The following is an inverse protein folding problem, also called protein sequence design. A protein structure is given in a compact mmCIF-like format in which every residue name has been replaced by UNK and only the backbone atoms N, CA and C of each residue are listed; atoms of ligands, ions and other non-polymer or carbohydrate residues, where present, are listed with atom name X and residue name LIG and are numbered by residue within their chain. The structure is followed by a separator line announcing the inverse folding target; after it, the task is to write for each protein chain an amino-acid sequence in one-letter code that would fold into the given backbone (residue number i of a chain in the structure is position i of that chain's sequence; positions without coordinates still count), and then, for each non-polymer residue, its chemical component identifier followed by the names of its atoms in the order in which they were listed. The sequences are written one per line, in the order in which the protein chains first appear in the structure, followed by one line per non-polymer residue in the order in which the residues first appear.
data_IF_360275787441
#
_entry.id   IF_360275787441
#
_cell.length_a   1.000
_cell.length_b   1.000
_cell.length_c   1.000
_cell.angle_alpha   90.00
_cell.angle_beta   90.00
_cell.angle_gamma   90.00
#
_symmetry.space_group_name_H-M   'P 1'
#
loop_
_entity.id
_entity.type
_entity.pdbx_description
1 polymer ?
#
# COMPACT_ATOMS: atom_id res chain seq x y z
N UNK A 1 -6.46 12.15 -8.33
CA UNK A 1 -5.94 10.45 -7.73
C UNK A 1 -4.67 10.25 -8.54
N UNK A 2 -3.34 10.37 -8.73
CA UNK A 2 -2.27 9.92 -9.44
C UNK A 2 -2.28 8.18 -9.55
N UNK A 3 -1.85 7.57 -10.64
CA UNK A 3 -2.10 6.27 -11.08
C UNK A 3 -1.23 5.42 -9.74
N UNK A 4 -0.40 5.58 -9.42
CA UNK A 4 0.23 4.97 -8.67
C UNK A 4 -0.53 5.09 -7.15
N UNK A 5 -1.22 6.04 -6.76
CA UNK A 5 -2.09 6.21 -5.09
C UNK A 5 -2.98 5.19 -5.23
N UNK A 6 -3.25 4.91 -6.75
CA UNK A 6 -4.96 3.97 -7.14
C UNK A 6 -4.49 2.71 -6.62
N UNK A 7 -3.12 2.78 -7.15
CA UNK A 7 -2.73 0.74 -6.97
C UNK A 7 -2.90 0.86 -5.56
N UNK A 8 -1.80 1.50 -4.61
CA UNK A 8 -2.03 1.56 -3.13
C UNK A 8 -3.34 1.26 -2.70
N UNK A 9 -4.22 2.60 -2.68
CA UNK A 9 -5.80 2.08 -2.59
C UNK A 9 -6.48 1.39 -2.39
N UNK A 10 -6.23 0.50 -4.05
CA UNK A 10 -6.85 -0.71 -4.24
C UNK A 10 -6.14 -1.39 -3.17
N UNK A 11 -4.93 -1.51 -3.48
CA UNK A 11 -4.58 -3.26 -2.31
C UNK A 11 -4.84 -2.69 -1.04
N UNK A 12 -5.02 -1.78 -0.14
CA UNK A 12 -5.08 -0.91 1.16
C UNK A 12 -6.44 -1.80 1.76
N UNK A 13 -7.39 -1.08 0.27
CA UNK A 13 -8.77 -1.21 0.54
C UNK A 13 -9.00 -3.21 0.53
N UNK A 14 -8.66 -3.91 -0.48
CA UNK A 14 -8.82 -5.25 -0.61
C UNK A 14 -8.05 -5.93 1.04
N UNK A 15 -7.07 -5.62 1.35
CA UNK A 15 -6.18 -5.56 2.70
C UNK A 15 -7.26 -5.75 4.12
N UNK A 16 -7.85 -3.82 4.06
CA UNK A 16 -8.44 -3.65 5.33
C UNK A 16 -9.83 -4.94 5.22
N UNK A 17 -10.80 -4.89 4.44
CA UNK A 17 -11.49 -5.51 4.26
C UNK A 17 -12.03 -6.59 3.34
N UNK A 18 -10.97 -7.69 3.47
CA UNK A 18 -10.83 -8.91 2.58
C UNK A 18 -11.59 -8.99 1.55
N UNK A 19 -12.96 -8.39 1.34
CA UNK A 19 -13.45 -8.24 0.07
C UNK A 19 -13.89 -7.24 -0.63
N UNK A 20 -13.74 -6.53 -1.53
CA UNK A 20 -14.41 -5.48 -2.04
C UNK A 20 -14.72 -5.53 -3.49
N UNK A 21 -16.16 -5.21 -3.54
CA UNK A 21 -16.92 -4.85 -4.82
C UNK A 21 -16.36 -4.14 -5.22
N UNK A 22 -16.31 -4.37 -6.71
CA UNK A 22 -16.42 -3.62 -8.15
C UNK A 22 -16.46 -2.14 -8.36
N UNK A 23 -17.46 -1.94 -8.04
CA UNK A 23 -18.53 -0.34 -7.48
C UNK A 23 -17.95 0.18 -6.87
N UNK A 24 -17.80 -0.49 -5.56
CA UNK A 24 -17.21 0.16 -4.06
C UNK A 24 -15.64 0.95 -4.72
N UNK A 25 -14.97 -0.17 -5.24
CA UNK A 25 -13.16 0.34 -5.41
C UNK A 25 -13.33 1.62 -6.54
N UNK A 26 -14.82 1.20 -7.43
CA UNK A 26 -14.98 2.42 -8.21
C UNK A 26 -15.52 3.94 -7.56
N UNK A 27 -16.53 3.59 -6.80
CA UNK A 27 -17.10 5.00 -5.76
C UNK A 27 -15.61 5.50 -4.72
N UNK A 28 -14.91 4.64 -4.62
CA UNK A 28 -13.83 4.70 -3.64
C UNK A 28 -12.53 5.64 -4.13
N UNK A 29 -12.34 5.53 -6.05
CA UNK A 29 -11.14 5.65 -6.44
C UNK A 29 -11.43 6.62 -7.41
N UNK A 30 -13.09 6.81 -7.32
CA UNK A 30 -13.69 8.11 -8.34
C UNK A 30 -13.00 7.55 -9.81
N UNK A 31 -12.98 6.51 -10.29
CA UNK A 31 -12.77 6.34 -11.65
C UNK A 31 -13.76 5.51 -12.31
N UNK A 32 -13.40 5.84 -13.81
CA UNK A 32 -14.72 4.77 -14.88
C UNK A 32 -13.93 3.11 -14.64
N UNK A 33 -14.75 2.85 -15.03
CA UNK A 33 -14.98 1.09 -14.75
C UNK A 33 -13.83 0.67 -15.83
N UNK A 34 -13.45 1.39 -17.38
CA UNK A 34 -12.39 1.38 -17.95
C UNK A 34 -10.34 1.77 -17.32
N UNK A 35 -10.96 2.67 -16.39
CA UNK A 35 -9.99 2.61 -15.80
C UNK A 35 -9.69 1.91 -14.31
N UNK A 36 -10.43 1.29 -13.79
CA UNK A 36 -10.09 0.32 -12.63
C UNK A 36 -10.06 -0.85 -13.38
N UNK A 37 -10.55 -1.49 -14.52
CA UNK A 37 -10.04 -2.64 -14.75
C UNK A 37 -8.52 -2.90 -15.54
N UNK A 38 -7.87 -1.90 -16.01
CA UNK A 38 -6.60 -1.70 -16.31
C UNK A 38 -5.83 -1.10 -15.65
N UNK A 39 -6.36 -0.78 -14.05
CA UNK A 39 -5.26 -0.70 -12.64
C UNK A 39 -5.33 -1.77 -12.30
N UNK A 40 -6.61 -2.77 -12.11
CA UNK A 40 -6.31 -4.00 -11.45
C UNK A 40 -5.40 -5.06 -12.38
N UNK A 41 -5.60 -4.83 -13.97
CA UNK A 41 -4.91 -5.62 -15.06
C UNK A 41 -3.25 -5.33 -14.80
N UNK A 42 -2.99 -3.86 -14.69
CA UNK A 42 -1.66 -3.42 -14.20
C UNK A 42 -0.87 -4.02 -12.89
N UNK A 43 -1.99 -3.91 -11.89
CA UNK A 43 -1.60 -4.96 -10.59
C UNK A 43 -1.09 -5.79 -10.69
N UNK A 44 -1.95 -7.20 -11.51
CA UNK A 44 -1.87 -8.40 -11.88
C UNK A 44 -0.52 -8.85 -12.70
N UNK A 45 -1.02 -8.07 -13.42
CA UNK A 45 0.26 -8.37 -14.53
C UNK A 45 1.48 -7.92 -14.55
N UNK A 46 1.84 -7.12 -13.87
CA UNK A 46 3.33 -5.90 -13.83
C UNK A 46 3.71 -6.32 -12.16
N UNK A 47 3.01 -6.06 -11.37
CA UNK A 47 3.25 -6.03 -9.73
C UNK A 47 3.06 -7.27 -9.42
N UNK A 48 2.24 -8.27 -9.94
CA UNK A 48 2.10 -10.00 -9.61
C UNK A 48 1.09 -9.60 -8.17
N UNK A 49 -0.04 -8.92 -8.28
CA UNK A 49 -1.00 -9.09 -7.28
C UNK A 49 -1.83 -10.33 -6.97
N UNK A 50 -1.68 -11.02 -6.29
CA UNK A 50 -2.93 -12.28 -6.58
C UNK A 50 -3.90 -12.04 -6.50
N UNK A 51 -4.93 -10.65 -6.75
CA UNK A 51 -6.01 -10.30 -6.71
C UNK A 51 -7.00 -11.17 -7.44
N UNK A 52 -7.97 -11.58 -7.23
CA UNK A 52 -8.78 -12.46 -7.85
C UNK A 52 -10.33 -12.21 -7.68
N UNK A 53 -11.01 -12.38 -8.12
CA UNK A 53 -13.07 -12.08 -8.36
C UNK A 53 -12.97 -13.43 -7.79
N UNK A 54 -13.64 -13.41 -6.65
CA UNK A 54 -14.70 -14.14 -5.54
C UNK A 54 -15.63 -13.71 -6.10
N UNK A 55 -16.72 -15.03 -6.92
CA UNK A 55 -17.91 -15.18 -7.27
C UNK A 55 -18.94 -15.13 -5.64
N UNK A 56 -18.49 -15.94 -4.80
CA UNK A 56 -19.18 -16.15 -3.94
C UNK A 56 -19.64 -15.09 -3.02
N UNK A 57 -18.19 -13.89 -2.94
CA UNK A 57 -18.59 -12.83 -1.81
C UNK A 57 -18.86 -11.44 -3.18
N UNK A 58 -18.60 -11.59 -3.67
CA UNK A 58 -19.36 -10.84 -5.11
C UNK A 58 -18.06 -8.97 -5.43
N UNK A 59 -16.93 -9.97 -5.17
CA UNK A 59 -15.73 -8.90 -5.05
C UNK A 59 -14.46 -9.45 -5.24
N UNK A 60 -13.43 -8.45 -5.33
CA UNK A 60 -12.11 -8.83 -5.49
C UNK A 60 -11.46 -9.13 -3.79
N UNK A 61 -10.83 -10.33 -3.92
CA UNK A 61 -9.68 -10.02 -2.99
C UNK A 61 -8.16 -10.60 -3.35
N UNK A 62 -7.50 -11.25 -2.51
CA UNK A 62 -6.46 -11.81 -2.94
C UNK A 62 -6.57 -13.35 -2.79
N UNK A 63 -5.55 -14.11 -3.68
CA UNK A 63 -5.68 -15.23 -3.79
C UNK A 63 -4.50 -15.81 -2.45
N UNK A 64 -5.31 -16.40 -1.79
CA UNK A 64 -4.31 -17.48 -0.83
C UNK A 64 -4.24 -16.46 0.50
N UNK A 65 -3.71 -17.45 1.72
CA UNK A 65 -3.07 -16.29 3.00
C UNK A 65 -1.70 -16.08 2.70
N UNK A 66 -1.65 -16.22 1.80
CA UNK A 66 0.30 -15.64 1.25
C UNK A 66 0.57 -14.68 1.81
N UNK A 67 1.21 -14.25 2.72
CA UNK A 67 1.59 -13.11 3.38
C UNK A 67 2.69 -12.14 2.74
N UNK A 68 2.79 -13.21 1.46
CA UNK A 68 4.19 -12.30 0.57
C UNK A 68 4.32 -11.85 -0.08
N UNK A 69 2.96 -11.59 -0.43
CA UNK A 69 2.21 -10.12 -1.88
C UNK A 69 2.36 -9.10 -0.93
N UNK A 70 3.42 -8.10 -1.17
CA UNK A 70 3.61 -6.58 -0.77
C UNK A 70 3.72 -5.98 -1.42
N UNK A 71 2.88 -5.00 -2.15
CA UNK A 71 3.69 -4.05 -3.10
C UNK A 71 4.96 -3.39 -2.69
N UNK A 72 5.96 -3.53 -3.97
CA UNK A 72 7.11 -3.18 -3.64
C UNK A 72 7.11 -1.44 -2.86
N UNK A 73 7.70 -2.10 -1.36
CA UNK A 73 7.72 -0.53 -0.40
C UNK A 73 7.60 0.91 -1.13
N UNK A 74 6.79 1.44 -0.31
CA UNK A 74 6.57 2.88 0.06
C UNK A 74 7.57 3.80 -0.90
N UNK A 75 6.80 4.01 -2.30
CA UNK A 75 7.14 5.42 -2.98
C UNK A 75 6.34 6.59 -2.11
N UNK A 76 6.97 6.90 -0.75
CA UNK A 76 6.77 8.12 -0.18
C UNK A 76 6.74 9.05 -1.43
N UNK A 77 5.12 10.05 -1.13
CA UNK A 77 5.25 11.42 -1.96
C UNK A 77 6.26 12.52 -1.44
N UNK A 78 6.76 13.14 -2.00
CA UNK A 78 7.84 14.49 -1.30
C UNK A 78 7.58 14.92 -0.01
N UNK A 79 6.70 14.90 0.44
CA UNK A 79 6.48 15.40 1.65
C UNK A 79 6.26 14.35 2.69
N UNK A 80 5.85 13.01 2.17
CA UNK A 80 6.10 11.91 3.13
C UNK A 80 8.21 11.94 3.03
N UNK A 81 8.69 11.88 2.13
CA UNK A 81 10.14 11.75 2.32
C UNK A 81 10.88 12.49 3.11
N UNK A 82 10.18 14.43 2.94
CA UNK A 82 10.47 15.12 3.91
C UNK A 82 10.24 14.78 5.59
N UNK A 83 9.06 14.25 5.62
CA UNK A 83 8.53 14.05 6.70
C UNK A 83 9.49 13.15 7.51
N UNK A 84 9.78 12.06 6.65
CA UNK A 84 10.82 11.19 7.15
C UNK A 84 12.30 11.38 7.89
N UNK A 85 12.81 12.25 6.53
CA UNK A 85 13.61 12.73 7.00
C UNK A 85 14.28 13.94 7.45
N UNK A 86 12.73 14.48 8.39
CA UNK A 86 13.15 15.29 9.45
C UNK A 86 13.05 14.77 10.26
N UNK A 87 11.92 13.42 10.72
CA UNK A 87 11.87 12.46 11.83
C UNK A 87 13.22 12.13 12.15
N UNK A 88 14.07 11.29 10.80
CA UNK A 88 15.31 10.82 11.24
C UNK A 88 16.44 11.85 11.69
N UNK A 89 16.60 12.63 11.10
CA UNK A 89 17.10 14.35 11.63
C UNK A 89 16.75 14.52 13.65
N UNK A 90 15.70 14.92 13.65
CA UNK A 90 15.15 15.10 14.88
C UNK A 90 15.49 13.92 15.68
N UNK A 91 15.49 12.54 15.57
CA UNK A 91 15.75 11.54 16.16
C UNK A 91 17.47 11.71 16.49
N UNK A 92 18.29 11.42 15.59
CA UNK A 92 19.36 11.38 15.68
C UNK A 92 19.86 12.59 16.54
N UNK A 93 19.42 14.40 16.26
CA UNK A 93 19.46 14.74 17.39
C UNK A 93 19.02 15.01 18.93
N UNK A 94 17.83 14.31 19.11
CA UNK A 94 17.42 13.82 20.40
C UNK A 94 18.32 12.47 21.03
N UNK A 95 18.72 11.88 19.93
CA UNK A 95 19.84 11.01 20.75
C UNK A 95 21.26 11.31 21.39
N UNK A 96 21.20 12.38 21.98
CA UNK A 96 22.39 13.25 22.51
C UNK A 96 23.34 12.55 23.90
N UNK A 97 22.23 11.31 24.23
CA UNK A 97 22.64 10.37 25.25
C UNK A 97 23.11 8.84 25.22
N UNK A 98 22.62 8.72 23.77
CA UNK A 98 22.44 7.28 23.45
C UNK A 98 21.28 6.24 24.05
N UNK A 99 20.67 6.39 24.62
CA UNK A 99 19.72 5.77 25.05
C UNK A 99 18.47 5.41 23.94
N UNK A 100 18.46 5.89 22.85
CA UNK A 100 17.57 5.51 22.16
C UNK A 100 17.70 4.86 20.57
N UNK A 101 19.17 4.85 20.15
CA UNK A 101 19.61 4.40 19.42
C UNK A 101 19.44 2.51 19.08
N UNK A 102 19.38 1.72 20.82
CA UNK A 102 18.96 0.44 20.43
C UNK A 102 17.69 0.16 20.51
N UNK A 103 16.82 1.35 20.59
CA UNK A 103 15.14 1.05 20.41
C UNK A 103 14.73 1.27 19.55
N UNK A 104 15.31 2.18 18.43
CA UNK A 104 15.03 2.53 16.94
C UNK A 104 15.59 1.87 16.25
N UNK A 105 16.70 0.82 15.91
CA UNK A 105 17.21 -0.22 15.44
C UNK A 105 16.44 -0.81 14.72
N UNK A 106 15.41 -1.63 15.20
CA UNK A 106 14.38 -2.33 15.01
C UNK A 106 13.89 -1.59 13.65
N UNK A 107 13.20 -0.42 13.99
CA UNK A 107 12.90 0.30 12.48
C UNK A 107 13.41 1.03 11.73
N UNK A 108 14.81 0.80 11.91
CA UNK A 108 15.40 1.21 10.30
C UNK A 108 15.91 -0.35 9.81
N UNK A 109 16.09 -1.57 10.25
CA UNK A 109 15.89 -2.62 9.67
C UNK A 109 15.24 -3.45 8.87
N UNK A 110 14.70 -2.66 7.94
CA UNK A 110 13.58 -3.39 7.59
C UNK A 110 13.51 -2.47 6.23
#
# INVERSE_FOLDING_TARGET
MNQTERYYRIDQLIHQRGVVAFGELMRELEVSRATLKRDLAYLRDRLNAPIVWDRARGGYCFSGTDRQYELPGLWFNDREILALLTMHRMLEELDTGGLLGPQIAPLIAR
#
